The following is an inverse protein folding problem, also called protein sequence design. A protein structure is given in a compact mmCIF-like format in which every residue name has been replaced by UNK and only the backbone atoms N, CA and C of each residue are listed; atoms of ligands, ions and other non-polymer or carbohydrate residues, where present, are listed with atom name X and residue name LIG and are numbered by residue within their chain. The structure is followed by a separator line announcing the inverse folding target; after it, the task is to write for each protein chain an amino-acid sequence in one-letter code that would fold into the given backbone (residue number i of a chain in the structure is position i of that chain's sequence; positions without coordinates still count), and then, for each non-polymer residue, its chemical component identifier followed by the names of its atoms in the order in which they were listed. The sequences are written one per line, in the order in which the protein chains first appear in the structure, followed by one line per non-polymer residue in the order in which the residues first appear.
data_IF_103303878515
#
_entry.id   IF_103303878515
#
_cell.length_a   1.000
_cell.length_b   1.000
_cell.length_c   1.000
_cell.angle_alpha   90.00
_cell.angle_beta   90.00
_cell.angle_gamma   90.00
#
_symmetry.space_group_name_H-M   'P 1'
#
loop_
_entity.id
_entity.type
_entity.pdbx_description
1 polymer ?
#
# COMPACT_ATOMS: atom_id res chain seq x y z
N UNK A 1 33.22 21.52 4.86
CA UNK A 1 32.24 21.28 3.63
C UNK A 1 32.35 21.52 2.60
N UNK A 2 32.57 21.15 1.35
CA UNK A 2 32.57 21.74 0.05
C UNK A 2 31.40 22.80 0.06
N UNK A 3 31.60 24.13 -0.68
CA UNK A 3 30.04 25.06 -1.20
C UNK A 3 29.55 24.33 -2.03
N UNK A 4 29.83 23.42 -2.89
CA UNK A 4 28.80 22.60 -3.50
C UNK A 4 27.71 21.94 -2.62
N UNK A 5 28.30 21.12 -2.26
CA UNK A 5 27.92 20.31 -0.98
C UNK A 5 26.18 21.10 -0.27
N UNK A 6 26.73 22.21 0.23
CA UNK A 6 25.94 23.13 1.18
C UNK A 6 25.10 23.77 0.01
N UNK A 7 24.89 23.95 -1.03
CA UNK A 7 24.31 24.56 -2.03
C UNK A 7 23.05 23.77 -2.41
N UNK A 8 23.36 22.33 -2.49
CA UNK A 8 23.35 20.84 -2.75
C UNK A 8 21.73 20.78 -1.67
N UNK A 9 22.42 20.77 -0.24
CA UNK A 9 21.94 20.82 0.86
C UNK A 9 20.86 21.82 0.86
N UNK A 10 20.64 22.86 0.96
CA UNK A 10 19.78 24.12 0.60
C UNK A 10 18.53 23.73 -0.28
N UNK A 11 18.82 23.90 -1.71
CA UNK A 11 18.19 22.72 -2.34
C UNK A 11 17.29 22.11 -2.36
N UNK A 12 18.04 20.85 -1.67
CA UNK A 12 16.86 19.61 -1.55
C UNK A 12 16.25 20.31 0.16
N UNK A 13 16.53 20.97 1.29
CA UNK A 13 15.78 21.37 2.53
C UNK A 13 14.78 22.27 1.73
N UNK A 14 15.06 23.28 0.88
CA UNK A 14 13.69 24.13 0.51
C UNK A 14 12.82 23.39 -0.72
N UNK A 15 13.29 22.59 -1.41
CA UNK A 15 12.72 21.42 -2.57
C UNK A 15 11.63 21.04 -2.06
N UNK A 16 11.96 20.09 -0.55
CA UNK A 16 11.65 19.36 0.25
C UNK A 16 10.47 20.22 1.08
N UNK A 17 10.88 21.29 1.69
CA UNK A 17 9.94 22.19 2.68
C UNK A 17 8.49 22.69 1.73
N UNK A 18 8.83 23.29 0.32
CA UNK A 18 8.17 23.31 -0.61
C UNK A 18 6.94 22.33 -1.08
N UNK A 19 7.51 20.92 -1.20
CA UNK A 19 6.50 19.61 -1.47
C UNK A 19 6.04 19.44 -0.49
N UNK A 20 6.58 19.33 1.28
CA UNK A 20 6.21 19.40 2.46
C UNK A 20 4.44 20.44 2.47
N UNK A 21 4.82 22.01 1.99
CA UNK A 21 4.10 22.57 1.84
C UNK A 21 2.76 22.34 0.99
N UNK A 22 3.32 22.00 -0.28
CA UNK A 22 2.29 21.45 -1.03
C UNK A 22 1.73 20.41 -1.17
N UNK A 23 1.48 19.38 -0.16
CA UNK A 23 0.98 18.14 -0.11
C UNK A 23 0.15 18.63 1.35
N UNK A 24 0.73 19.00 2.13
CA UNK A 24 0.00 19.46 3.50
C UNK A 24 -1.02 20.64 3.84
N UNK A 25 -1.23 21.59 3.13
CA UNK A 25 -1.50 22.91 3.38
C UNK A 25 -2.92 22.91 2.25
N UNK A 26 -2.86 21.98 1.50
CA UNK A 26 -4.24 22.11 0.49
C UNK A 26 -5.68 21.52 1.06
N UNK A 27 -6.24 22.04 1.12
CA UNK A 27 -7.64 22.00 2.07
C UNK A 27 -8.26 20.37 1.23
N UNK A 28 -9.26 19.99 2.06
CA UNK A 28 -10.01 18.94 0.91
C UNK A 28 -11.22 18.85 2.16
N UNK A 29 -12.29 19.86 1.84
CA UNK A 29 -13.24 20.18 2.38
C UNK A 29 -14.72 18.76 2.75
N UNK A 30 -14.11 18.37 1.67
CA UNK A 30 -14.88 16.98 1.81
C UNK A 30 -14.73 16.23 3.15
N UNK A 31 -13.69 16.20 3.79
CA UNK A 31 -13.60 15.31 4.83
C UNK A 31 -13.50 16.48 6.52
N UNK A 32 -13.93 17.55 6.53
CA UNK A 32 -13.93 18.95 7.59
C UNK A 32 -14.16 17.49 8.77
N UNK A 33 -15.57 16.71 8.63
CA UNK A 33 -15.74 16.12 9.35
C UNK A 33 -15.16 14.96 10.36
N UNK A 34 -14.37 14.28 9.47
CA UNK A 34 -14.20 13.76 9.90
C UNK A 34 -12.75 14.27 10.47
N UNK A 35 -12.02 15.08 9.99
CA UNK A 35 -11.05 15.84 10.66
C UNK A 35 -11.42 16.49 11.80
N UNK A 36 -12.30 16.56 12.00
CA UNK A 36 -13.03 17.16 13.59
C UNK A 36 -12.95 16.03 14.89
N UNK A 37 -13.29 14.53 13.91
CA UNK A 37 -13.71 13.56 14.52
C UNK A 37 -12.37 13.10 15.46
N UNK A 38 -11.10 12.99 14.74
CA UNK A 38 -9.87 12.53 15.00
C UNK A 38 -8.98 13.27 16.55
N UNK A 39 -8.72 12.53 17.37
CA UNK A 39 -8.38 12.89 18.42
C UNK A 39 -6.98 13.39 18.39
N UNK A 40 -6.39 13.98 18.96
CA UNK A 40 -5.14 14.88 18.17
C UNK A 40 -3.80 13.94 19.46
N UNK A 41 -4.03 13.34 20.25
CA UNK A 41 -3.22 12.18 20.81
C UNK A 41 -2.90 11.06 20.10
N UNK A 42 -3.99 10.36 19.03
CA UNK A 42 -4.14 9.49 18.16
C UNK A 42 -2.56 9.07 17.21
N UNK A 43 -1.88 8.44 16.95
CA UNK A 43 -0.42 7.88 16.27
C UNK A 43 -1.26 7.49 14.82
N UNK A 44 -2.10 6.54 15.08
CA UNK A 44 -2.38 5.82 13.65
C UNK A 44 -3.90 6.07 13.27
N UNK A 45 -4.61 7.60 12.82
CA UNK A 45 -5.44 7.80 12.75
C UNK A 45 -6.25 7.64 11.29
N UNK A 46 -7.81 7.93 11.12
CA UNK A 46 -8.05 7.39 10.34
C UNK A 46 -8.25 5.89 9.06
N UNK A 47 -9.15 6.40 7.92
CA UNK A 47 -9.03 4.46 7.16
C UNK A 47 -7.76 4.13 7.10
N UNK A 48 -7.19 4.80 6.61
CA UNK A 48 -6.03 4.64 5.96
C UNK A 48 -4.55 4.97 6.76
N UNK A 49 -4.81 5.62 8.47
CA UNK A 49 -4.04 6.22 9.30
C UNK A 49 -2.16 5.25 9.07
N UNK A 50 -1.86 3.82 8.80
CA UNK A 50 -0.84 3.59 8.28
C UNK A 50 -0.22 4.04 7.14
N UNK A 51 -1.12 3.99 5.82
CA UNK A 51 0.15 4.81 4.91
C UNK A 51 0.08 6.28 4.69
N UNK A 52 -0.62 7.19 5.76
CA UNK A 52 -0.27 8.14 6.49
C UNK A 52 0.48 8.45 7.35
N UNK A 53 0.95 8.09 7.86
CA UNK A 53 2.18 7.89 8.83
C UNK A 53 3.38 6.94 7.63
N UNK A 54 3.60 6.13 7.14
CA UNK A 54 4.40 5.94 6.40
C UNK A 54 4.88 7.37 5.29
N UNK A 55 3.79 7.66 4.88
CA UNK A 55 3.85 8.56 3.38
C UNK A 55 4.72 9.95 4.39
N UNK A 56 4.19 10.33 5.64
CA UNK A 56 4.80 11.17 5.87
C UNK A 56 5.84 11.19 6.71
N UNK A 57 6.78 9.62 7.00
CA UNK A 57 8.02 9.73 6.76
C UNK A 57 8.98 9.73 5.68
N UNK A 58 8.48 9.34 4.57
CA UNK A 58 8.98 9.27 3.11
C UNK A 58 8.94 10.73 2.92
N UNK A 59 7.66 11.75 2.98
CA UNK A 59 7.83 12.82 2.63
C UNK A 59 8.48 14.37 3.50
N UNK A 60 9.44 13.63 4.55
CA UNK A 60 10.03 14.66 5.18
C UNK A 60 11.47 14.16 5.03
N UNK A 61 12.04 13.01 4.72
CA UNK A 61 13.69 12.69 4.46
C UNK A 61 13.89 14.07 3.91
N UNK A 62 13.82 14.11 2.59
CA UNK A 62 14.20 15.28 2.05
C UNK A 62 14.54 16.35 2.48
N UNK A 63 13.94 16.89 3.43
CA UNK A 63 14.08 17.95 4.65
C UNK A 63 15.24 18.00 5.47
N UNK A 64 15.29 16.13 6.00
CA UNK A 64 16.49 16.39 7.09
C UNK A 64 17.69 16.11 6.50
N UNK A 65 17.78 15.18 5.31
CA UNK A 65 18.85 15.24 4.12
C UNK A 65 19.45 16.43 3.56
N UNK A 66 18.43 17.46 3.45
CA UNK A 66 19.05 19.06 2.95
C UNK A 66 19.67 19.66 3.68
N UNK A 67 19.22 19.44 5.08
CA UNK A 67 19.27 20.65 6.38
C UNK A 67 21.06 19.84 6.99
N UNK A 68 20.95 18.42 6.72
CA UNK A 68 22.42 17.84 7.17
C UNK A 68 23.42 18.22 6.28
N UNK A 69 23.54 18.25 4.68
CA UNK A 69 24.09 18.61 3.93
C UNK A 69 24.05 19.90 3.36
N UNK A 70 23.36 21.00 4.33
CA UNK A 70 23.62 22.23 4.44
C UNK A 70 24.76 22.58 5.72
N UNK A 71 25.00 21.68 6.49
CA UNK A 71 25.70 21.90 7.63
C UNK A 71 24.84 22.05 8.53
N UNK A 72 24.03 21.92 8.67
CA UNK A 72 23.30 22.00 10.32
C UNK A 72 23.25 20.09 11.06
N UNK A 73 23.61 20.68 12.54
CA UNK A 73 23.97 19.93 13.22
C UNK A 73 22.62 18.62 13.14
N UNK A 74 22.82 17.45 13.69
CA UNK A 74 21.71 16.63 13.68
C UNK A 74 20.36 16.71 14.36
N UNK A 75 20.95 17.68 16.10
CA UNK A 75 20.29 17.68 17.25
C UNK A 75 19.15 19.42 16.36
N UNK A 76 19.86 20.14 15.35
CA UNK A 76 18.71 21.39 14.73
C UNK A 76 18.56 21.10 13.69
N UNK A 77 18.90 20.30 13.14
CA UNK A 77 17.78 19.97 11.89
C UNK A 77 16.64 18.80 12.25
N UNK A 78 16.81 18.01 13.71
CA UNK A 78 15.39 17.41 14.11
C UNK A 78 14.89 18.29 14.46
N UNK A 79 15.45 19.54 15.32
CA UNK A 79 14.80 20.74 16.03
C UNK A 79 13.80 21.79 15.26
N UNK A 80 14.31 21.48 13.54
CA UNK A 80 13.66 22.66 12.95
C UNK A 80 12.71 21.76 12.04
N UNK A 81 12.97 20.02 11.86
CA UNK A 81 11.81 19.48 11.60
C UNK A 81 10.54 19.01 12.35
N UNK A 82 10.63 19.08 13.94
CA UNK A 82 9.61 19.37 15.02
C UNK A 82 8.98 20.63 15.00
N UNK A 83 9.56 21.72 14.68
CA UNK A 83 9.06 22.90 14.60
C UNK A 83 8.63 23.09 13.66
N UNK A 84 9.12 23.04 12.56
CA UNK A 84 7.89 22.61 10.93
C UNK A 84 6.60 22.17 11.24
N UNK A 85 6.61 20.74 11.49
CA UNK A 85 5.70 19.93 11.72
C UNK A 85 4.61 20.44 12.54
N UNK A 86 5.19 21.26 13.83
CA UNK A 86 4.11 21.84 15.12
C UNK A 86 3.75 23.05 14.04
N UNK A 87 4.18 23.99 13.17
CA UNK A 87 3.68 25.13 12.54
C UNK A 87 2.33 24.46 11.79
N UNK A 88 2.82 23.25 10.78
CA UNK A 88 1.73 22.39 9.74
C UNK A 88 0.39 21.74 10.51
N UNK A 89 1.14 21.25 11.67
CA UNK A 89 -0.44 20.98 12.82
C UNK A 89 -1.19 21.83 13.19
N UNK A 90 -0.95 23.17 13.46
CA UNK A 90 -1.01 24.57 13.98
C UNK A 90 -2.16 25.10 12.82
N UNK A 91 -1.37 25.19 11.42
CA UNK A 91 -2.27 25.32 10.29
C UNK A 91 -3.34 24.86 10.11
N UNK A 92 -3.09 23.25 9.98
CA UNK A 92 -4.01 22.36 9.87
C UNK A 92 -5.24 22.67 10.75
N UNK A 93 -4.84 23.24 11.98
CA UNK A 93 -5.68 23.02 13.08
C UNK A 93 -6.86 23.80 12.85
N UNK A 94 -6.39 25.01 12.55
CA UNK A 94 -6.65 26.55 12.83
C UNK A 94 -7.38 27.24 11.71
N UNK A 95 -6.63 26.74 10.31
CA UNK A 95 -6.63 27.72 8.47
C UNK A 95 -7.02 26.09 7.92
N UNK A 96 -6.33 25.36 7.61
CA UNK A 96 -6.37 24.34 6.39
C UNK A 96 -7.71 23.46 6.95
N UNK A 97 -8.56 23.47 6.08
CA UNK A 97 -9.99 22.51 6.44
C UNK A 97 -9.91 21.73 5.91
N UNK A 98 -10.63 20.26 6.55
CA UNK A 98 -10.33 18.93 6.12
C UNK A 98 -9.34 18.02 6.31
N UNK A 99 -8.04 18.73 7.24
CA UNK A 99 -6.97 18.14 7.28
C UNK A 99 -6.79 17.59 8.70
N UNK A 100 -6.59 16.48 8.75
CA UNK A 100 -6.61 15.83 10.70
C UNK A 100 -5.07 16.45 10.62
N UNK A 101 -4.83 16.87 12.02
CA UNK A 101 -4.10 16.64 13.18
C UNK A 101 -3.84 16.11 13.65
N UNK A 102 -2.27 15.63 14.55
CA UNK A 102 -2.58 14.16 14.79
C UNK A 102 -0.60 13.94 15.36
N UNK A 103 -1.02 13.70 16.59
CA UNK A 103 0.41 13.44 17.10
C UNK A 103 1.27 12.38 15.98
N UNK A 104 0.58 11.35 15.48
CA UNK A 104 1.56 10.55 14.96
C UNK A 104 2.42 11.09 13.61
N UNK A 105 1.53 12.04 13.01
CA UNK A 105 2.11 13.10 12.32
C UNK A 105 3.37 13.81 12.65
N UNK A 106 3.30 14.38 13.70
CA UNK A 106 4.54 15.23 14.19
C UNK A 106 5.67 13.88 14.52
N UNK A 107 5.29 12.39 15.01
CA UNK A 107 6.24 11.73 15.05
C UNK A 107 6.90 10.92 13.89
N UNK A 108 5.92 10.36 13.19
CA UNK A 108 6.27 10.30 11.51
C UNK A 108 7.50 11.23 10.46
N UNK A 109 7.05 12.29 10.80
CA UNK A 109 7.82 13.54 10.24
C UNK A 109 8.88 13.73 10.83
N UNK A 110 8.98 13.46 12.08
CA UNK A 110 10.59 13.36 13.25
C UNK A 110 11.44 12.51 12.75
N UNK A 111 10.60 10.93 12.57
CA UNK A 111 11.30 9.85 12.33
C UNK A 111 12.01 10.45 10.69
N UNK A 112 11.03 10.63 9.53
CA UNK A 112 11.61 10.91 8.49
C UNK A 112 12.76 11.41 8.28
N UNK A 113 12.44 12.68 9.07
CA UNK A 113 13.40 14.05 9.22
C UNK A 113 15.19 13.24 9.41
N UNK A 114 14.64 12.42 10.95
CA UNK A 114 16.07 12.02 11.35
C UNK A 114 16.81 10.89 10.04
N UNK A 115 15.83 10.45 9.62
CA UNK A 115 16.40 8.98 8.89
C UNK A 115 16.95 9.67 7.48
N UNK A 116 16.71 10.97 7.42
CA UNK A 116 17.39 12.40 5.86
C UNK A 116 18.52 12.47 6.64
N UNK A 117 18.36 12.84 7.91
CA UNK A 117 20.19 13.04 8.61
C UNK A 117 20.91 11.78 8.99
N UNK A 118 20.29 10.92 9.11
CA UNK A 118 21.24 9.92 9.01
C UNK A 118 22.21 9.70 7.74
N UNK A 119 21.05 9.54 6.38
CA UNK A 119 21.50 8.97 5.20
C UNK A 119 22.41 10.19 4.91
N UNK A 120 22.03 10.86 5.22
CA UNK A 120 23.38 12.55 4.74
C UNK A 120 24.52 12.07 5.29
N UNK A 121 24.47 11.98 6.90
CA UNK A 121 25.78 11.34 7.93
C UNK A 121 27.10 10.64 7.19
N UNK A 122 25.79 9.41 6.70
CA UNK A 122 26.63 8.01 6.17
C UNK A 122 26.91 7.88 4.43
N UNK A 123 26.25 8.81 3.85
CA UNK A 123 25.73 8.51 2.60
C UNK A 123 27.48 8.08 1.98
N UNK A 124 28.64 8.38 1.74
CA UNK A 124 29.60 7.84 1.09
C UNK A 124 29.95 6.57 1.73
N UNK A 125 29.75 6.17 3.16
CA UNK A 125 29.45 4.72 3.57
C UNK A 125 28.35 3.50 3.09
N UNK A 126 27.43 4.30 2.93
CA UNK A 126 26.27 3.80 2.10
C UNK A 126 26.33 3.14 0.92
N UNK A 127 26.63 4.38 -0.36
CA UNK A 127 27.21 4.52 -1.73
C UNK A 127 28.36 3.60 -2.09
N UNK A 128 29.88 3.84 -1.20
CA UNK A 128 30.72 2.93 -1.92
C UNK A 128 31.44 2.88 -0.65
N UNK A 129 30.23 1.36 0.27
CA UNK A 129 31.05 0.81 1.54
C UNK A 129 32.43 -0.18 0.95
N UNK A 130 32.86 -0.42 2.08
CA UNK A 130 34.23 -1.70 2.37
C UNK A 130 33.73 -2.87 2.05
N UNK A 131 34.07 -3.75 1.74
CA UNK A 131 33.32 -5.03 1.34
C UNK A 131 32.51 -5.46 2.57
N UNK A 132 33.13 -5.21 3.89
CA UNK A 132 32.59 -5.52 4.73
C UNK A 132 31.38 -5.14 5.26
N UNK A 133 31.50 -4.02 5.28
CA UNK A 133 30.18 -2.92 5.11
C UNK A 133 28.87 -2.98 3.91
N UNK A 134 30.03 -3.43 2.63
CA UNK A 134 28.60 -4.16 1.47
C UNK A 134 27.95 -4.76 1.95
N UNK A 135 28.70 -6.17 2.72
CA UNK A 135 27.65 -7.46 2.67
C UNK A 135 27.03 -7.24 4.15
N UNK A 136 27.40 -6.27 5.04
CA UNK A 136 26.24 -5.95 6.13
C UNK A 136 24.68 -4.83 5.68
N UNK A 137 25.50 -4.09 5.22
CA UNK A 137 24.03 -3.44 3.90
C UNK A 137 23.34 -4.54 3.45
N UNK A 138 23.81 -5.76 2.19
CA UNK A 138 23.42 -6.23 1.86
C UNK A 138 22.59 -7.76 2.95
N UNK A 139 23.28 -7.58 4.02
CA UNK A 139 22.28 -9.03 4.59
C UNK A 139 20.97 -8.19 5.67
N UNK A 140 21.58 -6.67 5.71
CA UNK A 140 20.36 -6.27 5.97
C UNK A 140 19.01 -5.63 4.95
N UNK A 141 19.48 -5.67 4.19
CA UNK A 141 18.37 -5.50 3.11
C UNK A 141 18.02 -6.35 2.61
N UNK A 142 18.82 -7.48 2.55
CA UNK A 142 17.98 -8.86 2.39
C UNK A 142 16.49 -9.29 3.42
N UNK A 143 16.98 -9.24 5.01
CA UNK A 143 16.21 -9.05 5.78
C UNK A 143 14.94 -8.46 5.97
N UNK A 144 15.45 -7.12 5.83
CA UNK A 144 13.87 -5.98 4.99
C UNK A 144 13.17 -6.56 4.20
N UNK A 145 13.64 -7.04 3.24
CA UNK A 145 13.27 -7.53 2.09
C UNK A 145 12.20 -9.05 1.69
N UNK A 146 12.84 -9.44 2.96
CA UNK A 146 12.33 -10.36 3.61
C UNK A 146 11.20 -10.74 4.39
N UNK A 147 11.28 -9.49 5.40
CA UNK A 147 9.93 -8.62 5.80
C UNK A 147 9.12 -8.11 5.38
N UNK A 148 9.37 -7.43 4.51
CA UNK A 148 8.69 -6.73 3.54
C UNK A 148 7.68 -7.74 2.83
N UNK A 149 7.90 -8.85 2.52
CA UNK A 149 7.46 -10.04 1.54
C UNK A 149 6.69 -10.44 2.22
N UNK A 150 7.49 -10.97 3.66
CA UNK A 150 5.98 -11.87 4.76
C UNK A 150 5.35 -11.09 5.32
N UNK A 151 5.47 -9.76 5.43
CA UNK A 151 4.42 -8.49 6.04
C UNK A 151 3.37 -8.74 4.84
N UNK A 152 3.66 -8.36 3.77
CA UNK A 152 2.95 -8.39 2.67
C UNK A 152 2.16 -9.41 2.61
N UNK A 153 2.24 -10.31 2.65
CA UNK A 153 1.94 -12.13 2.24
C UNK A 153 0.87 -11.98 3.61
N UNK A 154 1.37 -11.76 4.79
CA UNK A 154 0.60 -11.67 6.23
C UNK A 154 -0.55 -11.00 6.35
N UNK A 155 -0.46 -9.56 5.44
CA UNK A 155 -1.52 -8.05 5.41
C UNK A 155 -2.70 -8.52 4.47
N UNK A 156 -2.09 -9.57 3.65
CA UNK A 156 -2.79 -10.14 2.38
C UNK A 156 -3.61 -11.37 2.70
N UNK A 157 -3.63 -11.96 4.12
CA UNK A 157 -4.49 -12.51 4.55
C UNK A 157 -5.69 -12.36 5.12
N UNK A 158 -6.49 -13.10 4.69
CA UNK A 158 -8.25 -12.52 5.49
C UNK A 158 -8.20 -12.24 6.96
N UNK A 159 -8.50 -10.98 7.37
CA UNK A 159 -8.44 -10.73 8.68
C UNK A 159 -10.66 -10.57 9.24
N UNK A 160 -11.33 -11.73 9.17
CA UNK A 160 -12.44 -11.52 9.71
C UNK A 160 -12.52 -11.55 11.34
N UNK A 161 -13.42 -9.99 11.69
CA UNK A 161 -13.69 -10.01 13.06
C UNK A 161 -13.88 -11.02 13.73
N UNK A 162 -14.15 -11.38 14.79
CA UNK A 162 -14.41 -12.38 15.77
C UNK A 162 -15.30 -11.96 16.80
N UNK A 163 -16.72 -12.38 17.24
CA UNK A 163 -17.37 -12.54 18.24
C UNK A 163 -18.02 -11.01 18.21
N UNK A 164 -18.06 -10.05 17.09
CA UNK A 164 -18.77 -8.94 16.93
C UNK A 164 -20.08 -9.48 16.43
N UNK A 165 -21.21 -8.79 16.24
CA UNK A 165 -22.58 -8.61 15.51
C UNK A 165 -22.17 -7.99 13.84
N UNK A 166 -22.99 -8.92 13.39
CA UNK A 166 -22.29 -8.58 11.99
C UNK A 166 -24.09 -8.48 11.24
N UNK A 167 -24.18 -6.94 10.27
CA UNK A 167 -25.54 -6.50 9.44
C UNK A 167 -25.03 -6.83 7.81
N UNK A 168 -25.93 -7.40 7.16
CA UNK A 168 -25.61 -7.00 5.87
C UNK A 168 -27.07 -6.04 5.20
N UNK A 169 -26.34 -5.81 4.70
CA UNK A 169 -27.33 -4.66 4.06
C UNK A 169 -26.83 -4.85 1.88
N UNK A 170 -28.22 -4.45 1.68
CA UNK A 170 -28.65 -4.66 0.03
C UNK A 170 -28.60 -3.07 -0.05
N UNK A 171 -28.00 -2.56 -1.26
CA UNK A 171 -28.06 -1.34 -1.90
C UNK A 171 -28.02 0.20 -0.94
N UNK A 172 -26.94 -0.49 0.09
CA UNK A 172 -27.03 0.74 1.22
C UNK A 172 -26.70 2.57 1.04
N UNK A 173 -27.08 3.22 1.45
CA UNK A 173 -27.00 4.67 1.67
C UNK A 173 -25.52 4.71 2.38
N UNK A 174 -24.58 5.06 2.16
CA UNK A 174 -23.32 5.12 3.23
C UNK A 174 -22.35 6.49 2.73
N UNK A 175 -22.50 7.28 3.42
CA UNK A 175 -21.82 8.92 2.98
C UNK A 175 -20.40 9.22 2.04
N UNK A 176 -19.93 8.01 2.68
CA UNK A 176 -18.56 7.31 2.09
C UNK A 176 -18.74 6.80 0.66
N UNK A 177 -19.63 6.47 -0.21
CA UNK A 177 -19.82 6.04 -1.22
C UNK A 177 -20.72 6.65 -1.63
N UNK A 178 -20.53 6.51 -3.77
CA UNK A 178 -21.94 6.71 -4.62
C UNK A 178 -23.12 5.82 -4.12
N UNK A 179 -24.28 6.15 -4.39
CA UNK A 179 -25.31 5.62 -4.11
C UNK A 179 -25.35 4.58 -5.71
N UNK A 180 -25.78 3.25 -5.40
CA UNK A 180 -26.33 2.45 -6.36
C UNK A 180 -27.99 2.52 -6.81
N UNK A 181 -28.19 2.92 -8.35
CA UNK A 181 -28.66 3.90 -9.02
C UNK A 181 -30.06 2.62 -9.54
N UNK A 182 -29.04 1.07 -9.80
CA UNK A 182 -30.23 0.23 -9.67
C UNK A 182 -31.06 -0.16 -8.29
N UNK A 183 -31.62 -1.78 -9.01
CA UNK A 183 -32.20 -2.07 -7.42
C UNK A 183 -31.97 -3.20 -7.12
N UNK A 184 -30.94 -3.68 -6.13
CA UNK A 184 -30.67 -5.27 -6.23
C UNK A 184 -31.79 -6.00 -5.43
N UNK A 185 -31.82 -6.58 -5.90
CA UNK A 185 -33.47 -7.65 -6.01
C UNK A 185 -32.79 -8.98 -4.65
N UNK A 186 -31.89 -9.68 -4.81
CA UNK A 186 -30.97 -10.14 -3.61
C UNK A 186 -29.49 -10.43 -3.43
N UNK A 187 -29.29 -10.69 -2.24
CA UNK A 187 -27.34 -10.97 -1.96
C UNK A 187 -27.61 -11.79 -1.05
N UNK A 188 -26.06 -12.53 -0.96
CA UNK A 188 -26.07 -13.95 -0.23
C UNK A 188 -24.66 -13.29 0.51
N UNK A 189 -24.17 -13.90 1.18
CA UNK A 189 -22.99 -13.48 1.80
C UNK A 189 -22.28 -15.42 2.82
N UNK A 190 -21.74 -16.04 2.18
CA UNK A 190 -21.06 -17.41 2.08
C UNK A 190 -22.81 -18.05 1.85
N UNK A 191 -23.10 -17.89 0.99
CA UNK A 191 -24.61 -18.02 0.80
C UNK A 191 -25.88 -18.35 1.27
N UNK A 192 -25.33 -17.51 2.61
CA UNK A 192 -26.71 -17.49 3.20
C UNK A 192 -26.90 -16.08 3.26
N UNK A 193 -28.40 -15.39 2.97
CA UNK A 193 -29.31 -14.43 2.45
C UNK A 193 -28.81 -13.06 3.47
N UNK A 194 -28.56 -12.25 2.55
CA UNK A 194 -28.59 -10.78 3.18
C UNK A 194 -29.71 -10.28 2.99
N UNK A 195 -30.21 -10.24 4.49
CA UNK A 195 -31.71 -9.55 4.96
C UNK A 195 -31.30 -8.08 5.43
N UNK A 196 -32.07 -7.17 4.89
CA UNK A 196 -31.88 -5.60 4.74
C UNK A 196 -31.73 -5.36 6.32
N UNK A 197 -30.89 -4.63 7.21
CA UNK A 197 -31.42 -4.31 8.49
C UNK A 197 -31.14 -5.02 9.66
N UNK A 198 -31.34 -6.39 9.52
CA UNK A 198 -31.43 -7.46 10.73
C UNK A 198 -30.16 -7.92 10.62
N UNK A 199 -30.32 -8.42 12.31
CA UNK A 199 -29.12 -8.91 12.87
C UNK A 199 -28.70 -10.50 12.29
N UNK A 200 -27.77 -10.82 11.28
CA UNK A 200 -27.61 -12.09 10.70
C UNK A 200 -27.33 -13.41 12.31
N UNK A 201 -27.70 -14.59 11.67
CA UNK A 201 -27.34 -15.70 12.57
C UNK A 201 -25.78 -15.32 12.71
N UNK A 202 -25.38 -14.70 13.55
CA UNK A 202 -24.03 -15.10 14.01
C UNK A 202 -22.70 -15.83 13.68
N UNK A 203 -23.51 -17.08 13.95
CA UNK A 203 -22.76 -18.22 14.19
C UNK A 203 -22.15 -18.31 12.97
N UNK A 204 -23.51 -19.35 12.20
CA UNK A 204 -23.69 -19.33 10.99
C UNK A 204 -22.87 -18.28 9.39
N UNK A 205 -23.14 -17.26 9.72
CA UNK A 205 -22.91 -16.34 8.93
C UNK A 205 -21.19 -16.57 9.02
N UNK A 206 -20.79 -16.40 10.28
CA UNK A 206 -19.00 -16.35 10.55
C UNK A 206 -18.69 -17.63 10.01
N UNK A 207 -19.29 -18.81 10.28
CA UNK A 207 -18.80 -20.61 9.49
C UNK A 207 -18.83 -20.52 8.25
N UNK A 208 -20.32 -19.83 7.60
CA UNK A 208 -20.27 -19.48 6.42
C UNK A 208 -19.46 -18.68 5.41
N UNK A 209 -18.77 -18.00 5.65
CA UNK A 209 -18.07 -16.67 5.37
C UNK A 209 -16.57 -17.09 5.77
N UNK A 210 -16.29 -17.76 6.75
CA UNK A 210 -14.89 -18.41 7.18
C UNK A 210 -14.60 -19.31 6.28
N UNK A 211 -15.76 -20.36 5.96
CA UNK A 211 -15.51 -21.29 5.05
C UNK A 211 -15.45 -20.80 3.43
N UNK A 212 -16.08 -19.72 3.24
CA UNK A 212 -15.57 -19.43 2.39
C UNK A 212 -16.08 -17.77 1.91
N UNK A 213 -15.22 -16.81 1.90
CA UNK A 213 -15.36 -15.27 1.82
C UNK A 213 -16.45 -15.13 0.15
N UNK A 214 -17.53 -14.90 0.38
CA UNK A 214 -18.05 -14.66 -0.75
C UNK A 214 -19.50 -13.80 -0.41
N UNK A 215 -19.73 -12.88 -1.67
CA UNK A 215 -20.71 -12.23 -1.91
C UNK A 215 -20.94 -11.92 -3.25
N UNK A 216 -22.37 -12.43 -3.38
CA UNK A 216 -23.17 -12.60 -4.41
C UNK A 216 -24.47 -11.55 -4.29
N UNK A 217 -25.02 -11.41 -5.91
CA UNK A 217 -26.44 -10.62 -5.67
C UNK A 217 -26.94 -10.71 -6.92
N UNK A 218 -28.32 -10.52 -7.04
CA UNK A 218 -28.89 -10.17 -8.48
C UNK A 218 -29.22 -8.55 -8.64
N UNK A 219 -29.22 -7.97 -9.13
CA UNK A 219 -29.33 -6.75 -9.40
C UNK A 219 -29.93 -6.25 -10.72
N UNK A 220 -31.14 -5.03 -10.85
CA UNK A 220 -31.17 -4.44 -12.13
C UNK A 220 -30.22 -3.11 -12.27
N UNK A 221 -30.09 -3.31 -13.38
CA UNK A 221 -29.01 -1.98 -13.95
C UNK A 221 -29.68 -0.48 -13.64
N UNK A 222 -29.26 0.28 -13.66
CA UNK A 222 -29.68 1.79 -13.84
C UNK A 222 -28.00 2.09 -14.53
N UNK A 223 -28.16 3.71 -14.44
CA UNK A 223 -27.39 4.55 -15.12
C UNK A 223 -26.34 4.47 -13.98
N UNK A 224 -24.81 3.75 -14.48
CA UNK A 224 -23.74 3.45 -13.46
C UNK A 224 -23.22 5.03 -13.01
N UNK A 225 -22.93 4.55 -11.48
CA UNK A 225 -22.11 5.48 -11.18
C UNK A 225 -20.90 6.00 -11.37
N UNK A 226 -20.78 6.99 -11.00
CA UNK A 226 -19.20 7.76 -10.99
C UNK A 226 -18.15 7.12 -10.38
N UNK A 227 -18.43 6.56 -9.41
CA UNK A 227 -17.47 6.04 -8.18
C UNK A 227 -17.93 4.98 -7.57
N UNK A 228 -17.26 4.00 -6.74
CA UNK A 228 -17.86 3.31 -6.13
C UNK A 228 -18.61 2.75 -5.21
N UNK A 229 -20.37 2.15 -5.59
CA UNK A 229 -21.27 2.27 -4.97
C UNK A 229 -21.72 0.60 -4.56
N UNK A 230 -21.60 0.26 -2.91
CA UNK A 230 -22.09 -0.95 -2.42
C UNK A 230 -23.56 -1.38 -3.50
N UNK A 231 -23.16 -2.79 -3.62
CA UNK A 231 -24.49 -3.26 -4.24
C UNK A 231 -25.13 -4.39 -2.96
N UNK A 232 -23.84 -5.18 -2.52
CA UNK A 232 -24.55 -5.58 -0.90
C UNK A 232 -22.95 -5.92 0.12
N UNK A 233 -23.16 -5.82 1.06
CA UNK A 233 -21.89 -5.44 1.64
C UNK A 233 -22.23 -5.79 3.49
N UNK A 234 -21.06 -6.35 4.20
CA UNK A 234 -21.48 -7.24 5.18
C UNK A 234 -20.34 -6.23 6.35
N UNK A 235 -21.29 -5.53 7.20
CA UNK A 235 -20.16 -4.72 7.99
C UNK A 235 -20.46 -5.60 9.08
N UNK A 236 -19.23 -4.92 10.26
CA UNK A 236 -19.55 -5.19 11.39
C UNK A 236 -19.79 -3.94 12.84
N UNK A 237 -20.07 -4.61 14.16
CA UNK A 237 -20.82 -3.43 14.94
C UNK A 237 -20.11 -2.37 14.81
N UNK A 238 -18.97 -2.18 14.67
CA UNK A 238 -18.45 -0.79 14.51
C UNK A 238 -18.08 -0.22 13.25
N UNK A 239 -19.05 -0.58 12.54
CA UNK A 239 -19.00 -0.37 11.17
C UNK A 239 -17.80 -0.40 10.35
N UNK A 240 -17.06 -1.27 10.58
CA UNK A 240 -15.69 -1.87 9.72
C UNK A 240 -16.37 -2.64 8.49
N UNK A 241 -15.92 -2.41 7.35
CA UNK A 241 -16.46 -3.52 6.27
C UNK A 241 -15.79 -4.60 6.37
N UNK A 242 -16.34 -5.77 6.55
CA UNK A 242 -16.09 -7.19 6.55
C UNK A 242 -15.83 -7.25 4.85
N UNK A 243 -16.98 -7.27 4.22
CA UNK A 243 -16.56 -6.83 2.79
C UNK A 243 -17.61 -6.46 2.12
N UNK A 244 -17.22 -6.09 0.86
CA UNK A 244 -18.36 -5.25 -0.40
C UNK A 244 -18.15 -5.77 -1.69
N UNK A 245 -19.30 -5.91 -2.19
CA UNK A 245 -18.99 -6.13 -3.70
C UNK A 245 -20.46 -5.07 -4.19
N UNK A 246 -19.62 -4.25 -5.25
CA UNK A 246 -20.51 -2.79 -5.65
C UNK A 246 -20.09 -2.70 -7.03
N UNK A 247 -20.54 -1.43 -7.39
CA UNK A 247 -20.25 -1.09 -8.76
C UNK A 247 -19.38 0.35 -9.01
N UNK A 248 -18.87 0.72 -10.13
CA UNK A 248 -18.10 1.90 -10.46
C UNK A 248 -17.92 1.60 -11.22
N UNK A 249 -18.52 2.57 -12.10
CA UNK A 249 -19.28 2.72 -13.41
C UNK A 249 -19.65 1.28 -14.35
N UNK A 250 -19.24 1.29 -15.10
CA UNK A 250 -19.51 -0.60 -15.56
C UNK A 250 -18.51 -1.83 -15.04
N UNK A 251 -17.77 -1.60 -13.92
CA UNK A 251 -16.59 -2.92 -13.49
C UNK A 251 -17.92 -3.32 -12.17
N UNK A 252 -17.19 -4.21 -11.99
CA UNK A 252 -18.01 -5.17 -10.80
C UNK A 252 -16.75 -5.23 -9.77
N UNK A 253 -16.45 -4.31 -8.31
CA UNK A 253 -15.94 -4.31 -7.62
C UNK A 253 -15.58 -5.20 -6.27
N UNK A 254 -15.41 -6.11 -5.85
CA UNK A 254 -14.80 -7.02 -4.68
C UNK A 254 -13.95 -6.76 -3.95
N UNK A 255 -13.96 -6.63 -2.63
CA UNK A 255 -13.22 -6.33 -1.42
C UNK A 255 -13.64 -7.47 -0.16
N UNK A 256 -12.83 -7.85 0.06
CA UNK A 256 -12.64 -8.27 1.70
C UNK A 256 -12.07 -7.82 2.75
N UNK A 257 -11.94 -7.97 3.93
CA UNK A 257 -11.20 -7.25 4.81
C UNK A 257 -10.06 -7.93 4.99
N UNK A 258 -8.82 -7.50 4.93
CA UNK A 258 -7.41 -8.39 5.29
C UNK A 258 -7.03 -7.70 6.30
N UNK A 259 -5.93 -8.59 6.81
CA UNK A 259 -4.86 -8.15 8.04
C UNK A 259 -4.22 -7.06 8.00
N UNK A 260 -4.11 -6.37 6.59
CA UNK A 260 -3.51 -5.22 6.17
C UNK A 260 -4.44 -3.76 6.67
N UNK A 261 -5.94 -4.22 6.99
CA UNK A 261 -6.67 -3.07 7.81
C UNK A 261 -6.42 -3.13 9.14
N UNK A 262 -5.62 -3.91 10.03
CA UNK A 262 -5.47 -4.02 11.46
C UNK A 262 -4.37 -2.85 11.79
N UNK A 263 -3.16 -2.64 10.54
CA UNK A 263 -2.25 -1.73 10.61
C UNK A 263 -2.71 -0.38 9.54
N UNK A 264 -4.30 -0.41 9.05
CA UNK A 264 -5.05 0.74 8.48
C UNK A 264 -3.85 0.91 7.60
N UNK A 265 -3.32 -0.18 6.58
CA UNK A 265 -3.03 -0.20 5.43
C UNK A 265 -4.30 -0.50 4.39
N UNK A 266 -3.50 -0.27 3.20
CA UNK A 266 -5.13 -0.12 1.97
C UNK A 266 -5.10 -1.87 1.92
N UNK A 267 -6.39 -1.85 2.12
CA UNK A 267 -7.23 -3.09 1.32
C UNK A 267 -7.58 -3.41 -0.08
N UNK A 268 -6.74 -4.82 -0.55
CA UNK A 268 -6.68 -4.59 -2.13
C UNK A 268 -8.32 -4.92 -2.58
N UNK A 269 -8.88 -4.28 -3.89
CA UNK A 269 -10.48 -4.80 -4.17
C UNK A 269 -10.09 -5.68 -5.63
N UNK A 270 -10.59 -6.23 -5.53
CA UNK A 270 -10.62 -7.21 -7.14
C UNK A 270 -11.91 -6.63 -8.26
N UNK A 271 -11.39 -6.23 -9.57
CA UNK A 271 -11.89 -5.45 -10.55
C UNK A 271 -12.21 -6.84 -11.97
N UNK A 272 -13.45 -6.52 -12.16
CA UNK A 272 -13.89 -7.79 -13.32
C UNK A 272 -14.73 -6.30 -14.27
N UNK A 273 -13.05 -5.85 -15.21
CA UNK A 273 -13.67 -4.59 -16.12
C UNK A 273 -14.91 -4.90 -16.78
N UNK A 274 -15.61 -4.06 -16.82
CA UNK A 274 -16.95 -4.22 -18.02
C UNK A 274 -18.41 -5.33 -17.28
N UNK A 275 -18.05 -5.95 -15.76
CA UNK A 275 -18.63 -6.81 -15.49
C UNK A 275 -20.45 -6.57 -15.39
N UNK A 276 -20.49 -5.10 -15.34
CA UNK A 276 -21.96 -4.49 -14.63
C UNK A 276 -22.75 -3.79 -16.22
N UNK A 277 -21.61 -4.26 -17.30
CA UNK A 277 -21.82 -3.25 -18.24
C UNK A 277 -23.65 -3.80 -19.18
N UNK A 278 -24.30 -2.80 -19.62
CA UNK A 278 -25.70 -3.12 -19.96
C UNK A 278 -26.58 -2.03 -19.73
N UNK A 279 -27.71 -2.30 -20.18
CA UNK A 279 -28.89 -1.40 -20.00
C UNK A 279 -29.52 -1.10 -18.80
N UNK A 280 -30.19 0.26 -18.70
CA UNK A 280 -31.09 0.22 -17.80
C UNK A 280 -32.17 -0.48 -17.59
N UNK A 281 -32.16 -1.43 -16.78
CA UNK A 281 -33.48 -2.40 -16.65
C UNK A 281 -33.09 -4.35 -16.73
N UNK A 282 -31.93 -3.82 -17.26
CA UNK A 282 -31.05 -5.51 -17.25
C UNK A 282 -31.35 -5.79 -16.25
N UNK A 283 -31.13 -7.13 -15.77
CA UNK A 283 -31.20 -8.46 -14.38
C UNK A 283 -29.42 -8.62 -14.70
N UNK A 284 -28.41 -8.32 -13.86
CA UNK A 284 -27.61 -9.12 -13.66
C UNK A 284 -27.63 -9.91 -12.18
N UNK A 285 -26.66 -10.91 -12.67
CA UNK A 285 -26.12 -11.34 -11.41
C UNK A 285 -24.72 -11.78 -11.26
N UNK A 286 -24.40 -11.38 -9.95
CA UNK A 286 -22.46 -11.48 -10.09
C UNK A 286 -22.17 -11.73 -8.52
N UNK A 287 -21.27 -12.30 -8.66
CA UNK A 287 -20.70 -13.38 -7.21
C UNK A 287 -19.11 -12.49 -7.34
N UNK A 288 -18.54 -12.51 -5.74
CA UNK A 288 -17.11 -11.84 -5.78
C UNK A 288 -16.58 -13.01 -4.74
N UNK A 289 -15.80 -14.11 -4.61
CA UNK A 289 -15.22 -14.87 -3.72
C UNK A 289 -13.78 -14.80 -3.52
N UNK A 290 -13.08 -15.13 -2.26
CA UNK A 290 -11.83 -14.85 -2.12
C UNK A 290 -11.06 -16.79 -1.98
N UNK A 291 -11.03 -17.40 -2.51
CA UNK A 291 -10.52 -18.63 -2.42
C UNK A 291 -9.19 -19.40 -2.88
N UNK A 292 -8.28 -20.32 -2.49
CA UNK A 292 -6.97 -20.68 -2.52
C UNK A 292 -6.42 -19.51 -3.15
N UNK A 293 -6.34 -18.06 -2.08
CA UNK A 293 -5.48 -17.01 -2.30
C UNK A 293 -5.63 -16.83 -3.86
N UNK A 294 -7.02 -16.36 -4.28
CA UNK A 294 -7.37 -15.84 -5.43
C UNK A 294 -8.32 -15.15 -5.39
N UNK A 295 -8.84 -13.97 -5.70
CA UNK A 295 -9.83 -13.67 -6.07
C UNK A 295 -10.94 -14.45 -7.26
N UNK A 296 -11.75 -14.64 -7.29
CA UNK A 296 -12.80 -15.06 -8.47
C UNK A 296 -13.77 -14.09 -8.56
N UNK A 297 -14.16 -13.38 -9.91
CA UNK A 297 -15.21 -12.75 -9.96
C UNK A 297 -16.06 -12.86 -11.41
N UNK A 298 -17.33 -13.07 -10.97
CA UNK A 298 -17.98 -13.44 -12.12
C UNK A 298 -19.08 -12.55 -12.22
N UNK A 299 -19.86 -12.62 -13.44
CA UNK A 299 -21.31 -11.18 -13.74
C UNK A 299 -21.56 -12.13 -15.04
N UNK A 300 -23.04 -12.50 -14.98
CA UNK A 300 -23.96 -12.95 -15.68
C UNK A 300 -25.06 -11.86 -16.38
N UNK A 301 -24.86 -11.42 -17.19
CA UNK A 301 -26.27 -10.39 -17.79
C UNK A 301 -26.58 -11.26 -19.38
N UNK A 302 -28.36 -12.01 -19.06
CA UNK A 302 -28.58 -12.68 -20.10
C UNK A 302 -28.09 -13.85 -20.04
N UNK A 303 -27.11 -14.08 -21.59
CA UNK A 303 -26.15 -14.97 -21.54
C UNK A 303 -24.64 -14.85 -22.10
N UNK A 304 -24.36 -13.38 -21.89
CA UNK A 304 -23.05 -13.16 -21.49
C UNK A 304 -22.78 -13.45 -19.97
N UNK A 305 -21.38 -14.24 -20.28
CA UNK A 305 -20.82 -14.82 -19.20
C UNK A 305 -19.43 -14.11 -19.12
N UNK A 306 -19.40 -13.37 -18.21
CA UNK A 306 -17.60 -12.63 -17.78
C UNK A 306 -17.24 -13.24 -16.41
N UNK A 307 -16.33 -13.68 -16.18
CA UNK A 307 -15.36 -14.07 -15.33
C UNK A 307 -13.73 -13.94 -15.36
N UNK A 308 -13.08 -13.41 -13.96
CA UNK A 308 -11.92 -12.94 -13.69
C UNK A 308 -11.03 -14.11 -12.62
N UNK A 309 -9.86 -14.74 -12.53
CA UNK A 309 -9.05 -14.75 -11.58
C UNK A 309 -7.93 -13.89 -11.29
N UNK A 310 -8.18 -13.60 -10.24
CA UNK A 310 -6.83 -12.01 -9.66
C UNK A 310 -6.00 -13.46 -8.25
N UNK A 311 -4.86 -13.89 -8.81
CA UNK A 311 -4.22 -14.92 -7.78
C UNK A 311 -3.76 -14.10 -6.94
N UNK A 312 -3.29 -13.79 -5.62
CA UNK A 312 -3.00 -12.85 -4.85
C UNK A 312 -0.95 -13.15 -4.64
N UNK A 313 -0.68 -12.06 -4.89
CA UNK A 313 1.28 -12.14 -4.76
C UNK A 313 1.44 -11.31 -3.70
N UNK A 314 2.61 -11.84 -2.79
CA UNK A 314 3.00 -10.99 -1.62
C UNK A 314 4.48 -10.12 -2.00
N UNK A 315 4.11 -9.94 -3.47
CA UNK A 315 5.07 -9.16 -4.53
C UNK A 315 4.65 -7.89 -4.35
N UNK A 316 3.09 -7.82 -3.35
CA UNK A 316 2.07 -6.54 -3.80
C UNK A 316 2.48 -5.56 -2.67
N UNK A 317 3.56 -6.04 -1.88
CA UNK A 317 3.44 -5.08 -1.04
C UNK A 317 3.70 -3.53 -1.09
N UNK A 318 3.40 -2.61 -2.29
CA UNK A 318 3.75 -1.56 -2.96
C UNK A 318 2.30 -0.88 -2.87
N UNK A 319 1.21 -1.71 -2.84
CA UNK A 319 -0.20 -1.70 -3.16
C UNK A 319 -0.90 -1.40 -1.84
N UNK A 320 -0.70 -2.12 -0.52
CA UNK A 320 -0.71 -1.32 0.41
C UNK A 320 -0.07 -0.68 1.01
N UNK A 321 0.91 0.54 0.77
CA UNK A 321 1.10 1.59 0.92
C UNK A 321 1.40 2.71 0.00
N UNK A 322 0.09 2.81 -0.98
CA UNK A 322 0.32 3.62 -2.24
C UNK A 322 -0.78 4.35 -1.73
N UNK A 323 -0.77 5.88 -2.42
CA UNK A 323 -1.44 6.83 -1.60
C UNK A 323 -2.95 6.75 -2.91
N UNK A 324 -3.11 6.05 -3.74
CA UNK A 324 -4.41 5.62 -4.71
C UNK A 324 -4.80 4.20 -4.07
N UNK A 325 -6.20 4.36 -4.94
CA UNK A 325 -7.22 3.17 -4.98
C UNK A 325 -6.35 2.07 -6.13
N UNK A 326 -5.45 1.34 -5.25
CA UNK A 326 -4.90 -0.02 -6.54
C UNK A 326 -5.94 -0.80 -6.54
N UNK A 327 -6.72 -0.54 -8.04
CA UNK A 327 -7.17 -1.86 -8.77
C UNK A 327 -6.65 -2.64 -9.08
N UNK A 328 -6.99 -3.81 -8.82
CA UNK A 328 -6.20 -4.78 -9.50
C UNK A 328 -6.48 -5.18 -10.72
N UNK A 329 -6.23 -4.80 -11.62
CA UNK A 329 -5.78 -4.76 -13.05
C UNK A 329 -4.82 -5.29 -14.07
N UNK A 330 -4.81 -4.71 -15.15
CA UNK A 330 -3.71 -5.20 -16.23
C UNK A 330 -2.36 -4.58 -15.50
N UNK A 331 -2.39 -3.17 -15.21
CA UNK A 331 -0.91 -2.53 -14.62
C UNK A 331 -0.53 -2.84 -13.44
N UNK A 332 -0.74 -3.68 -12.40
CA UNK A 332 -0.93 -4.21 -11.57
C UNK A 332 0.99 -5.19 -11.86
N UNK A 333 0.99 -5.73 -13.24
CA UNK A 333 2.23 -6.41 -13.30
C UNK A 333 3.21 -5.52 -13.57
N UNK A 334 3.37 -4.56 -14.48
CA UNK A 334 4.26 -3.41 -14.73
C UNK A 334 4.90 -3.08 -13.43
N UNK A 335 3.73 -2.28 -12.60
CA UNK A 335 4.28 -1.84 -11.36
C UNK A 335 4.88 -3.07 -10.14
N UNK A 336 4.35 -4.23 -10.54
CA UNK A 336 4.91 -5.50 -9.72
C UNK A 336 6.66 -5.63 -10.25
N UNK A 337 6.71 -5.58 -11.25
CA UNK A 337 7.80 -5.88 -12.03
C UNK A 337 8.74 -4.61 -11.75
N UNK A 338 8.12 -3.37 -11.42
CA UNK A 338 9.38 -1.87 -11.20
C UNK A 338 9.91 -2.21 -9.90
N UNK A 339 8.68 -2.59 -9.01
CA UNK A 339 9.26 -2.46 -7.69
C UNK A 339 10.09 -3.98 -7.49
N UNK A 340 9.67 -5.15 -7.73
CA UNK A 340 10.95 -5.86 -7.63
C UNK A 340 12.17 -5.68 -7.90
N UNK A 341 12.24 -5.06 -9.38
CA UNK A 341 13.43 -5.10 -9.96
C UNK A 341 14.62 -3.58 -9.23
N UNK A 342 13.81 -2.53 -8.85
CA UNK A 342 14.23 -1.71 -8.27
C UNK A 342 15.19 -1.57 -6.48
N UNK A 343 14.18 -2.68 -5.97
CA UNK A 343 14.45 -3.64 -4.72
C UNK A 343 15.53 -4.29 -4.74
N UNK A 344 15.76 -5.21 -5.76
CA UNK A 344 16.24 -6.40 -6.15
C UNK A 344 17.50 -5.70 -6.51
N UNK A 345 18.00 -4.23 -7.19
CA UNK A 345 19.17 -3.99 -7.95
C UNK A 345 19.93 -2.96 -6.70
N UNK A 346 18.88 -2.49 -5.61
CA UNK A 346 19.85 -2.24 -4.12
C UNK A 346 20.38 -3.49 -3.61
N UNK A 347 19.83 -4.69 -3.36
CA UNK A 347 20.48 -5.72 -2.54
C UNK A 347 21.65 -6.12 -3.46
N UNK A 348 21.59 -6.24 -4.79
CA UNK A 348 22.91 -7.20 -5.64
C UNK A 348 23.81 -5.59 -6.05
N UNK A 349 23.48 -4.55 -5.95
CA UNK A 349 24.58 -3.36 -5.64
C UNK A 349 25.74 -3.80 -4.60
N UNK A 350 24.94 -4.05 -3.20
CA UNK A 350 25.68 -3.84 -2.09
C UNK A 350 26.02 -5.75 -2.00
N UNK A 351 25.78 -6.51 -2.43
CA UNK A 351 25.98 -8.13 -2.86
C UNK A 351 27.27 -8.31 -3.49
N UNK A 352 27.19 -7.23 -4.74
CA UNK A 352 27.79 -7.36 -6.08
C UNK A 352 29.34 -6.55 -5.14
N UNK A 353 29.39 -5.26 -4.41
CA UNK A 353 30.28 -4.32 -3.96
C UNK A 353 31.00 -5.72 -2.82
N UNK A 354 29.94 -6.04 -1.87
CA UNK A 354 30.84 -7.25 -1.01
C UNK A 354 31.87 -8.31 -1.64
N UNK A 355 31.18 -8.93 -2.91
CA UNK A 355 32.19 -9.84 -3.69
C UNK A 355 32.41 -11.35 -2.70
N UNK A 356 32.78 -12.60 -3.43
CA UNK A 356 32.97 -13.65 -2.61
C UNK A 356 31.50 -14.17 -2.33
N UNK A 357 31.66 -14.74 -0.98
CA UNK A 357 30.24 -15.45 -0.12
C UNK A 357 29.22 -14.23 -0.45
N UNK A 358 29.31 -12.93 -0.61
CA UNK A 358 28.41 -12.01 -0.74
C UNK A 358 27.30 -11.88 -1.52
N UNK A 359 28.01 -12.47 -2.73
CA UNK A 359 26.62 -13.17 -3.85
C UNK A 359 25.77 -14.11 -3.73
N UNK A 360 25.98 -15.08 -2.51
CA UNK A 360 24.86 -16.11 -2.08
C UNK A 360 23.57 -15.33 -1.38
N UNK A 361 23.56 -14.09 -0.98
CA UNK A 361 22.95 -13.39 -0.49
C UNK A 361 21.97 -13.13 -1.53
N UNK A 362 22.12 -13.28 -2.64
CA UNK A 362 20.86 -12.61 -3.88
C UNK A 362 20.12 -14.10 -4.11
N UNK A 363 20.42 -15.67 -4.71
CA UNK A 363 19.54 -16.73 -5.10
C UNK A 363 18.58 -16.99 -3.43
N UNK A 364 19.52 -17.09 -2.15
CA UNK A 364 18.53 -17.36 -1.12
C UNK A 364 17.94 -15.90 -0.86
N UNK A 365 17.99 -14.97 -1.04
CA UNK A 365 16.99 -14.04 -0.94
C UNK A 365 15.50 -13.55 -1.66
N UNK A 366 15.99 -14.53 -2.82
CA UNK A 366 15.03 -14.33 -4.01
C UNK A 366 14.06 -15.33 -3.89
N UNK A 367 15.10 -16.47 -3.86
CA UNK A 367 14.37 -17.79 -3.57
C UNK A 367 13.42 -18.03 -2.24
N UNK A 368 13.59 -17.09 -1.12
CA UNK A 368 12.83 -16.85 0.09
C UNK A 368 11.46 -15.79 -0.40
N UNK A 369 11.66 -14.72 -1.16
CA UNK A 369 10.90 -13.68 -1.55
C UNK A 369 9.99 -14.39 -2.39
N UNK A 370 10.22 -15.06 -3.56
CA UNK A 370 9.65 -15.18 -5.03
C UNK A 370 8.62 -17.37 -4.53
N UNK A 371 9.17 -17.55 -3.57
CA UNK A 371 9.14 -19.40 -3.59
C UNK A 371 8.50 -19.95 -1.89
N UNK A 372 9.35 -19.14 -0.95
CA UNK A 372 9.28 -20.05 0.02
C UNK A 372 8.21 -19.34 1.28
N UNK A 373 8.16 -17.57 0.51
CA UNK A 373 7.19 -16.81 1.78
C UNK A 373 5.98 -17.11 0.95
N UNK A 374 5.39 -17.13 -0.44
CA UNK A 374 4.04 -17.32 -1.25
C UNK A 374 3.95 -18.59 -0.40
N UNK A 375 4.94 -19.75 -0.69
CA UNK A 375 4.44 -21.19 0.00
C UNK A 375 3.40 -21.63 1.13
N UNK A 376 5.01 -20.74 2.47
CA UNK A 376 4.68 -20.52 3.36
C UNK A 376 2.87 -19.94 3.62
N UNK A 377 2.75 -18.86 3.37
CA UNK A 377 1.56 -18.12 3.49
C UNK A 377 0.14 -18.77 2.81
N UNK A 378 0.66 -20.17 2.04
CA UNK A 378 -0.44 -20.81 0.70
C UNK A 378 -0.98 -19.64 -0.12
N UNK A 379 0.00 -18.51 -0.93
CA UNK A 379 -0.48 -18.04 -1.30
C UNK A 379 0.12 -18.59 -3.50
N UNK A 380 -0.37 -18.22 -3.95
CA UNK A 380 -0.21 -18.74 -5.51
C UNK A 380 1.58 -18.71 -5.56
N UNK A 381 1.77 -19.43 -6.17
CA UNK A 381 3.46 -19.65 -7.07
C UNK A 381 3.51 -17.90 -7.37
N UNK A 382 4.23 -17.13 -6.89
CA UNK A 382 5.06 -15.95 -8.11
C UNK A 382 4.92 -16.62 -9.19
N UNK A 383 4.41 -15.03 -10.07
CA UNK A 383 4.11 -15.12 -11.49
C UNK A 383 5.93 -15.15 -12.40
N UNK A 384 5.94 -15.48 -13.87
CA UNK A 384 6.92 -15.79 -13.54
C UNK A 384 8.10 -14.57 -14.18
N UNK A 385 6.87 -13.44 -14.11
CA UNK A 385 7.06 -11.87 -14.26
C UNK A 385 8.37 -11.40 -13.51
N UNK A 386 7.63 -11.90 -12.31
CA UNK A 386 8.69 -11.55 -10.84
C UNK A 386 9.69 -12.03 -10.76
N UNK A 387 10.10 -13.14 -11.36
CA UNK A 387 11.47 -14.30 -11.16
C UNK A 387 11.97 -13.44 -12.22
N UNK A 388 11.62 -12.75 -13.31
CA UNK A 388 12.39 -11.86 -14.80
C UNK A 388 12.91 -10.52 -14.45
N UNK A 389 11.69 -10.06 -13.23
CA UNK A 389 11.71 -8.73 -12.85
C UNK A 389 13.04 -9.20 -12.11
N UNK A 390 13.26 -10.30 -10.94
CA UNK A 390 14.56 -10.19 -9.89
C UNK A 390 15.83 -10.40 -10.95
N UNK A 391 15.83 -11.48 -11.96
CA UNK A 391 16.97 -11.18 -13.02
C UNK A 391 17.71 -9.63 -12.83
N UNK A 392 16.80 -9.11 -13.89
CA UNK A 392 16.73 -7.60 -14.00
C UNK A 392 17.23 -7.00 -13.43
N UNK A 393 16.67 -7.01 -11.90
CA UNK A 393 17.09 -6.38 -10.93
C UNK A 393 18.67 -6.73 -10.57
N UNK A 394 18.84 -7.90 -10.17
CA UNK A 394 20.38 -8.33 -10.09
C UNK A 394 21.02 -7.88 -11.04
N UNK A 395 20.91 -7.95 -12.58
CA UNK A 395 21.87 -7.30 -13.57
C UNK A 395 22.11 -5.91 -13.39
N UNK A 396 21.09 -5.09 -12.89
CA UNK A 396 21.21 -3.86 -13.09
C UNK A 396 22.14 -3.25 -11.72
N UNK A 397 21.91 -3.97 -10.68
CA UNK A 397 22.65 -3.40 -9.56
C UNK A 397 23.80 -3.98 -9.42
N UNK A 398 23.94 -4.84 -10.36
CA UNK A 398 25.90 -5.23 -10.19
C UNK A 398 26.20 -4.34 -11.57
N UNK A 399 25.81 -3.77 -12.57
CA UNK A 399 26.38 -3.62 -13.43
C UNK A 399 26.44 -1.79 -12.64
N UNK A 400 25.86 -1.45 -12.18
CA UNK A 400 25.79 -0.34 -11.60
C UNK A 400 27.26 -0.48 -10.03
N UNK A 401 27.44 -1.31 -9.66
CA UNK A 401 28.09 -1.40 -8.73
C UNK A 401 29.66 -2.10 -9.31
N UNK A 402 29.67 -2.55 -11.04
CA UNK A 402 30.76 -2.48 -10.98
C UNK A 402 31.15 -1.32 -11.33
N UNK A 403 30.54 -0.41 -12.34
CA UNK A 403 31.20 0.83 -12.63
C UNK A 403 30.73 1.69 -11.67
N UNK A 404 30.82 1.76 -10.46
CA UNK A 404 30.97 2.48 -9.37
C UNK A 404 32.67 2.20 -9.00
N UNK A 405 32.96 0.86 -8.74
CA UNK A 405 34.23 0.27 -8.49
C UNK A 405 34.92 0.52 -9.64
N UNK A 406 34.63 0.57 -10.88
CA UNK A 406 35.87 1.16 -11.66
C UNK A 406 36.36 2.51 -11.66
N UNK A 407 35.12 3.64 -11.32
CA UNK A 407 35.34 4.75 -11.38
C UNK A 407 36.52 4.99 -10.05
N UNK A 408 36.15 4.53 -9.15
CA UNK A 408 37.37 4.90 -7.78
C UNK A 408 38.85 4.37 -8.45
N UNK A 409 39.13 3.02 -8.78
CA UNK A 409 39.68 2.70 -8.81
C UNK A 409 40.48 3.72 -9.84
N UNK A 410 40.18 3.77 -11.27
CA UNK A 410 40.52 5.11 -12.36
C UNK A 410 41.12 6.75 -11.76
N UNK A 411 40.07 7.07 -10.13
CA UNK A 411 40.94 7.92 -9.49
C UNK A 411 41.89 7.95 -8.54
N UNK A 412 41.67 6.59 -7.71
CA UNK A 412 42.82 5.98 -6.95
C UNK A 412 44.50 6.14 -8.12
N UNK A 413 44.29 5.86 -9.46
CA UNK A 413 45.47 5.24 -10.12
C UNK A 413 45.85 7.08 -10.75
N UNK A 414 44.98 8.25 -10.72
CA UNK A 414 45.45 9.05 -11.16
C UNK A 414 45.81 10.34 -10.22
N UNK A 415 45.42 9.72 -8.52
CA UNK A 415 46.32 10.60 -8.04
C UNK A 415 47.91 9.77 -7.66
#
# INVERSE_FOLDING_TARGET
MPRLQRHLGYTIASAGLLLIGALTLLPTPGEAERAAATPLTCIICGDLGGVDFLLNILLFVPLGLGLALAGFSWRRAVVLAVITTCIIELLQMKVITGRDASLGDILANTIGSGLGVLLASYWRGIVLPSPRTARLLALLDAVILVGVWTGTAWGLGVSIPQGGRWFGALSPELGNFEQFRGRALSGTAGGEPLLPGAVLDQHRIEDAFNARPQLAFRAVLATPPPGLAPIAILIDDWHGIVSLIGQEHEDLVFGVQMRASILRLRNPTAVLPGGLAGHTGDTVAAEGTLQNGAFELRSRNGNHLLSRTIPLSASWGWSLVTPWNSRYDEYTRPLTTVWILGLVAVLAYWATLAGGIGWTILPVTIAAMLAAVPYAAGLPPSHWSEWVAAVAGITLGSVVAMTARRAIAQAEAAE
#
